data_IF_832672596279
#
_entry.id   IF_832672596279
#
_cell.length_a   1.000
_cell.length_b   1.000
_cell.length_c   1.000
_cell.angle_alpha   90.00
_cell.angle_beta   90.00
_cell.angle_gamma   90.00
#
_symmetry.space_group_name_H-M   'P 1'
#
loop_
_entity.id
_entity.type
_entity.pdbx_description
1 polymer ?
#
# COMPACT_ATOMS: atom_id res chain seq x y z
N UNK A 1 -2.29 8.92 2.81
CA UNK A 1 -0.77 9.54 2.93
C UNK A 1 -0.56 9.86 4.60
N UNK A 2 -2.02 10.07 5.22
CA UNK A 2 -1.17 10.56 6.94
C UNK A 2 0.02 9.39 7.54
N UNK A 3 -0.66 7.74 7.25
CA UNK A 3 0.58 6.99 7.77
C UNK A 3 1.72 7.02 6.90
N UNK A 4 1.89 7.91 6.66
CA UNK A 4 3.46 7.94 5.85
C UNK A 4 4.31 8.80 7.00
N UNK A 5 3.89 9.54 7.84
CA UNK A 5 4.35 10.37 8.75
C UNK A 5 4.83 9.36 10.23
N UNK A 6 4.07 8.19 10.56
CA UNK A 6 4.53 7.49 11.58
C UNK A 6 5.58 7.15 12.01
N UNK A 7 6.61 7.40 12.40
CA UNK A 7 7.65 7.07 12.53
C UNK A 7 8.00 5.38 12.22
N UNK A 8 8.80 4.85 12.17
CA UNK A 8 9.49 3.36 11.73
C UNK A 8 8.83 2.72 13.46
N UNK A 9 9.22 3.57 14.46
CA UNK A 9 8.99 2.54 15.96
C UNK A 9 7.58 2.52 15.87
N UNK A 10 7.29 3.22 15.57
CA UNK A 10 5.87 3.30 16.16
C UNK A 10 4.68 2.10 15.47
N UNK A 11 5.46 2.09 14.22
CA UNK A 11 5.16 1.00 13.68
C UNK A 11 5.29 -0.85 14.39
N UNK A 12 6.77 -0.29 14.49
CA UNK A 12 7.30 -1.76 15.04
C UNK A 12 6.58 -2.28 16.22
N UNK A 13 6.52 -1.40 17.04
CA UNK A 13 5.50 -1.27 18.51
C UNK A 13 4.35 -1.67 18.33
N UNK A 14 3.71 -1.59 17.18
CA UNK A 14 2.38 -1.86 16.98
C UNK A 14 1.96 -3.13 16.31
N UNK A 15 3.00 -3.80 15.89
CA UNK A 15 3.66 -5.31 15.03
C UNK A 15 4.00 -5.90 16.15
N UNK A 16 4.86 -5.56 17.10
CA UNK A 16 5.46 -6.55 18.52
C UNK A 16 3.71 -6.79 18.99
N UNK A 17 3.15 -5.64 19.43
CA UNK A 17 1.91 -6.01 20.20
C UNK A 17 1.13 -6.55 19.61
N UNK A 18 0.61 -6.52 18.44
CA UNK A 18 -0.34 -7.48 17.78
C UNK A 18 0.44 -8.86 17.95
N UNK A 19 1.94 -9.00 17.55
CA UNK A 19 2.58 -10.29 18.06
C UNK A 19 2.31 -11.16 19.50
N UNK A 20 2.52 -9.88 20.56
CA UNK A 20 2.08 -10.22 21.79
C UNK A 20 0.71 -11.43 22.08
N UNK A 21 -0.15 -10.44 21.15
CA UNK A 21 -1.72 -10.77 21.28
C UNK A 21 -1.96 -11.79 21.08
N UNK A 22 -1.71 -12.20 19.33
CA UNK A 22 -1.73 -13.45 18.85
C UNK A 22 -1.06 -14.99 19.90
N UNK A 23 -0.18 -14.55 20.36
CA UNK A 23 0.61 -15.36 21.46
C UNK A 23 -0.40 -15.92 22.29
N UNK A 24 -1.41 -14.53 22.61
CA UNK A 24 -2.24 -15.58 23.76
C UNK A 24 -3.61 -16.42 22.96
N UNK A 25 -3.35 -16.95 21.61
CA UNK A 25 -4.49 -17.26 21.31
C UNK A 25 -4.41 -18.48 21.47
N UNK A 26 -5.14 -19.58 21.11
CA UNK A 26 -5.33 -20.91 21.65
C UNK A 26 -4.37 -21.76 20.33
N UNK A 27 -3.93 -22.74 20.71
CA UNK A 27 -2.99 -23.46 19.36
C UNK A 27 -2.95 -23.39 18.57
N UNK A 28 -4.57 -24.02 17.86
CA UNK A 28 -5.32 -23.81 16.82
C UNK A 28 -5.60 -22.59 15.99
N UNK A 29 -6.55 -21.57 16.95
CA UNK A 29 -6.34 -20.43 16.44
C UNK A 29 -5.04 -19.34 16.34
N UNK A 30 -4.24 -19.79 16.75
CA UNK A 30 -3.13 -19.49 16.42
C UNK A 30 -2.37 -19.57 15.22
N UNK A 31 -2.37 -21.13 14.96
CA UNK A 31 -1.44 -21.92 13.43
C UNK A 31 -2.40 -21.79 12.46
N UNK A 32 -3.99 -21.50 12.87
CA UNK A 32 -4.73 -20.79 11.67
C UNK A 32 -4.48 -19.43 11.19
N UNK A 33 -4.32 -18.42 12.40
CA UNK A 33 -3.95 -17.10 12.33
C UNK A 33 -2.21 -17.12 11.38
N UNK A 34 -1.37 -18.08 11.57
CA UNK A 34 -0.22 -17.80 10.39
C UNK A 34 -0.32 -18.20 9.59
N UNK A 35 -1.04 -19.05 9.06
CA UNK A 35 -1.35 -19.45 7.90
C UNK A 35 -2.10 -19.00 6.75
N UNK A 36 -2.97 -17.83 7.58
CA UNK A 36 -3.83 -17.25 6.51
C UNK A 36 -2.95 -15.59 6.22
N UNK A 37 -2.03 -15.13 7.45
CA UNK A 37 -1.10 -14.19 7.41
C UNK A 37 -0.30 -14.60 6.27
N UNK A 38 0.66 -15.58 5.97
CA UNK A 38 1.54 -16.19 5.25
C UNK A 38 1.14 -15.55 3.88
N UNK A 39 0.18 -16.24 3.64
CA UNK A 39 0.05 -16.60 2.51
C UNK A 39 -0.85 -15.10 1.81
N UNK A 40 -0.91 -13.97 2.15
CA UNK A 40 -1.98 -12.47 2.35
C UNK A 40 -0.36 -11.54 2.44
N UNK A 41 0.31 -11.63 2.86
CA UNK A 41 1.40 -10.28 3.04
C UNK A 41 2.02 -10.04 1.76
N UNK A 42 2.26 -8.92 1.55
CA UNK A 42 2.97 -8.20 0.50
C UNK A 42 4.13 -7.48 0.76
N UNK A 43 5.01 -8.00 -0.29
CA UNK A 43 5.92 -7.86 -0.14
C UNK A 43 6.89 -6.15 -0.94
N UNK A 44 7.60 -5.42 0.51
CA UNK A 44 7.89 -4.09 -0.04
C UNK A 44 8.95 -3.97 -1.15
N UNK A 45 9.42 -5.05 -1.82
CA UNK A 45 10.84 -4.60 -2.83
C UNK A 45 9.61 -5.24 -4.18
N UNK A 46 8.19 -6.07 -3.91
CA UNK A 46 7.28 -6.40 -5.23
C UNK A 46 6.83 -4.76 -4.86
N UNK A 47 6.18 -4.06 -4.21
CA UNK A 47 5.27 -2.62 -4.22
C UNK A 47 6.62 -1.64 -4.51
N UNK A 48 8.09 -1.74 -4.27
CA UNK A 48 8.72 -0.53 -5.23
C UNK A 48 9.09 -0.95 -6.29
N UNK A 49 8.74 -1.97 -6.61
CA UNK A 49 9.41 -2.44 -8.34
C UNK A 49 8.19 -2.37 -9.26
N UNK A 50 6.80 -2.18 -8.66
CA UNK A 50 5.90 -2.05 -9.50
C UNK A 50 5.65 -0.21 -9.31
N UNK A 51 5.85 0.22 -8.35
CA UNK A 51 5.61 1.82 -8.29
C UNK A 51 7.08 2.74 -9.52
N UNK A 52 8.18 1.65 -9.42
CA UNK A 52 9.15 1.99 -10.28
C UNK A 52 8.81 1.72 -12.08
N UNK A 53 8.42 0.30 -11.91
CA UNK A 53 8.05 -0.06 -13.56
C UNK A 53 6.47 0.75 -14.06
N UNK A 54 5.32 1.18 -13.11
CA UNK A 54 4.26 1.48 -13.67
C UNK A 54 3.68 2.90 -13.90
N UNK A 55 4.21 3.63 -15.20
CA UNK A 55 3.47 5.02 -14.95
C UNK A 55 1.92 4.60 -14.92
N UNK A 56 1.40 5.52 -13.84
CA UNK A 56 -0.31 5.28 -13.69
C UNK A 56 -0.61 4.11 -12.83
N UNK A 57 0.01 3.86 -11.45
CA UNK A 57 -0.35 3.96 -10.17
C UNK A 57 -0.83 2.22 -9.95
N UNK A 58 -0.46 1.31 -10.55
CA UNK A 58 -0.22 -0.46 -10.70
C UNK A 58 0.07 -0.77 -9.31
N UNK A 59 0.83 -0.45 -8.47
CA UNK A 59 1.17 -0.25 -7.24
C UNK A 59 0.35 -0.47 -6.44
N UNK A 60 -0.64 0.37 -6.30
CA UNK A 60 -1.91 0.66 -5.70
C UNK A 60 -2.75 -0.73 -6.14
N UNK A 61 -2.73 -1.33 -7.12
CA UNK A 61 -3.87 -2.79 -7.48
C UNK A 61 -3.08 -3.66 -6.23
N UNK A 62 -1.68 -3.40 -6.08
CA UNK A 62 -1.05 -4.31 -5.88
C UNK A 62 -1.57 -4.67 -4.11
N UNK A 63 -1.56 -3.30 -3.58
CA UNK A 63 -2.30 -3.38 -1.95
C UNK A 63 -3.91 -3.31 -1.77
N UNK A 64 -4.51 -3.74 -3.22
CA UNK A 64 -5.63 -3.76 -3.43
C UNK A 64 -6.30 -1.78 -3.36
N UNK A 65 -5.90 -1.14 -3.41
CA UNK A 65 -6.16 0.44 -3.77
C UNK A 65 -7.17 0.60 -5.02
N UNK A 66 -8.30 0.08 -5.09
CA UNK A 66 -8.68 0.17 -6.62
C UNK A 66 -9.20 1.57 -6.94
N UNK A 67 -9.72 2.20 -5.52
CA UNK A 67 -10.09 3.37 -6.07
C UNK A 67 -9.14 4.49 -6.32
N UNK A 68 -7.46 4.63 -5.41
CA UNK A 68 -6.67 5.42 -6.13
C UNK A 68 -6.27 5.22 -7.33
N UNK A 69 -6.17 3.57 -7.68
CA UNK A 69 -5.67 3.18 -9.09
C UNK A 69 -6.94 3.83 -10.48
N UNK A 70 -7.81 4.05 -9.91
CA UNK A 70 -8.74 4.23 -10.73
C UNK A 70 -8.84 5.97 -10.91
N UNK A 71 -8.88 6.66 -10.03
CA UNK A 71 -8.45 8.06 -9.82
C UNK A 71 -7.09 8.32 -10.64
N UNK A 72 -6.37 7.71 -10.09
CA UNK A 72 -4.77 7.76 -11.13
C UNK A 72 -4.72 7.61 -12.68
N UNK A 73 -5.51 6.44 -12.54
CA UNK A 73 -5.37 6.37 -14.26
C UNK A 73 -6.11 7.67 -15.03
N UNK A 74 -7.34 7.71 -14.71
CA UNK A 74 -8.13 8.77 -15.29
C UNK A 74 -7.47 9.95 -15.18
N UNK A 75 -6.56 10.46 -14.15
CA UNK A 75 -6.02 11.86 -14.39
C UNK A 75 -4.79 11.65 -15.58
N UNK A 76 -4.43 10.66 -15.57
CA UNK A 76 -3.08 10.35 -16.28
C UNK A 76 -3.69 10.22 -17.80
N UNK A 77 -5.08 9.56 -18.29
CA UNK A 77 -5.33 9.61 -19.19
C UNK A 77 -6.35 10.51 -20.25
N UNK A 78 -6.54 11.34 -18.73
CA UNK A 78 -7.26 13.10 -19.36
C UNK A 78 -5.72 14.01 -19.84
N UNK A 79 -4.61 14.34 -18.51
CA UNK A 79 -3.89 14.82 -19.30
C UNK A 79 -3.46 14.35 -20.74
N UNK A 80 -3.09 13.17 -21.04
CA UNK A 80 -2.71 12.24 -22.67
C UNK A 80 -3.27 12.88 -23.23
N UNK A 81 -5.05 12.93 -23.31
CA UNK A 81 -6.07 13.36 -24.45
C UNK A 81 -5.54 15.06 -24.96
N UNK A 82 -6.12 15.47 -23.62
CA UNK A 82 -5.60 17.25 -23.65
C UNK A 82 -4.15 17.64 -24.28
N UNK A 83 -3.02 16.72 -23.78
CA UNK A 83 -1.74 16.73 -24.92
C UNK A 83 -1.78 16.74 -26.71
N UNK A 84 -3.05 15.44 -26.97
CA UNK A 84 -3.13 15.11 -28.34
C UNK A 84 -4.00 15.74 -28.60
N UNK A 85 -5.20 16.84 -28.36
CA UNK A 85 -5.95 17.81 -28.35
C UNK A 85 -5.16 19.19 -28.68
N UNK A 86 -3.74 19.24 -28.24
CA UNK A 86 -2.97 20.35 -28.67
C UNK A 86 -2.97 21.43 -27.63
N UNK A 87 -3.38 21.14 -26.23
CA UNK A 87 -3.37 21.33 -25.02
C UNK A 87 -1.63 21.36 -24.56
N UNK A 88 -0.59 21.97 -24.72
CA UNK A 88 0.72 21.25 -23.93
C UNK A 88 0.70 21.60 -22.85
N UNK A 89 0.19 22.57 -21.96
CA UNK A 89 0.06 22.51 -20.52
C UNK A 89 -0.57 21.56 -19.38
N UNK A 90 -1.10 20.38 -20.61
CA UNK A 90 -1.06 19.26 -20.01
C UNK A 90 -0.36 18.79 -19.72
N UNK A 91 0.93 18.89 -19.87
CA UNK A 91 2.37 18.13 -19.45
C UNK A 91 2.84 18.43 -18.08
N UNK A 92 2.15 19.49 -17.39
CA UNK A 92 2.23 19.66 -16.09
C UNK A 92 1.55 19.08 -14.90
N UNK A 93 -0.07 18.49 -15.69
CA UNK A 93 -0.96 17.57 -14.88
C UNK A 93 0.05 16.29 -14.46
N UNK A 94 1.15 15.86 -15.50
CA UNK A 94 1.81 14.22 -15.37
C UNK A 94 2.80 15.18 -14.97
N UNK A 95 3.27 15.83 -14.43
CA UNK A 95 4.82 16.42 -13.65
C UNK A 95 4.10 16.14 -12.32
N UNK A 96 2.88 17.10 -12.05
CA UNK A 96 2.33 16.97 -10.58
C UNK A 96 2.28 15.74 -10.33
N UNK A 97 1.14 14.94 -11.10
CA UNK A 97 1.43 13.36 -10.55
C UNK A 97 2.44 12.84 -10.70
N UNK A 98 3.69 13.09 -11.04
CA UNK A 98 4.70 12.30 -10.62
C UNK A 98 5.36 12.75 -9.08
N UNK A 99 5.27 13.88 -9.09
CA UNK A 99 6.01 14.48 -7.75
C UNK A 99 4.66 14.02 -6.73
N UNK A 100 3.44 13.89 -6.83
CA UNK A 100 2.58 13.46 -5.76
C UNK A 100 2.79 12.11 -5.65
N UNK A 101 3.54 11.29 -6.47
CA UNK A 101 3.60 9.89 -6.44
C UNK A 101 5.06 9.31 -5.81
N UNK A 102 6.14 10.23 -6.08
CA UNK A 102 7.25 10.09 -5.58
C UNK A 102 7.58 9.88 -4.48
N UNK A 103 6.80 10.23 -3.24
CA UNK A 103 7.17 9.82 -1.97
C UNK A 103 7.05 8.06 -1.72
N UNK A 104 5.83 7.95 -2.26
CA UNK A 104 5.51 6.31 -2.43
C UNK A 104 6.61 5.85 -2.99
N UNK A 105 7.56 5.84 -4.02
CA UNK A 105 8.70 4.86 -3.99
C UNK A 105 9.36 4.96 -3.14
N UNK A 106 10.02 6.25 -2.14
CA UNK A 106 10.71 6.38 -1.18
C UNK A 106 10.44 5.87 0.29
N UNK A 107 8.82 5.47 0.26
CA UNK A 107 8.72 5.04 1.84
C UNK A 107 7.35 3.50 1.48
N UNK A 108 8.06 2.70 0.36
CA UNK A 108 7.81 1.54 -0.36
C UNK A 108 7.41 0.68 1.00
N UNK A 109 8.81 0.84 1.94
CA UNK A 109 8.93 -0.61 3.10
C UNK A 109 8.11 -0.25 3.97
N UNK A 110 7.52 1.69 4.32
CA UNK A 110 6.60 1.42 5.72
C UNK A 110 5.09 1.47 5.19
N UNK A 111 4.82 1.46 3.13
CA UNK A 111 3.72 1.83 3.05
C UNK A 111 2.86 0.13 2.80
N UNK A 112 3.90 -1.06 2.79
CA UNK A 112 3.62 -2.59 2.72
C UNK A 112 3.38 -2.36 4.37
N UNK A 113 4.12 -2.26 5.38
CA UNK A 113 4.55 -2.78 6.55
C UNK A 113 2.51 -2.13 7.30
N UNK A 114 2.52 -1.23 6.98
CA UNK A 114 1.47 -0.64 7.35
C UNK A 114 0.22 -1.37 6.70
N UNK A 115 0.45 -1.79 5.44
CA UNK A 115 -0.77 -2.98 4.53
C UNK A 115 -0.67 -3.82 5.37
N UNK A 116 0.27 -5.11 5.40
CA UNK A 116 0.24 -5.81 6.52
C UNK A 116 0.48 -6.05 7.62
N UNK A 117 0.17 -4.78 8.36
CA UNK A 117 -0.06 -4.91 9.62
C UNK A 117 -1.85 -4.47 10.07
N UNK A 118 -2.14 -3.95 8.98
CA UNK A 118 -3.98 -3.67 9.28
C UNK A 118 -4.08 -4.58 8.73
N UNK A 119 -3.49 -5.62 7.70
CA UNK A 119 -3.98 -6.75 7.08
C UNK A 119 -4.38 -7.69 8.08
N UNK A 120 -2.92 -8.38 8.66
CA UNK A 120 -2.59 -8.85 10.09
C UNK A 120 -3.48 -8.92 11.07
N UNK A 121 -4.08 -7.37 11.25
CA UNK A 121 -4.54 -7.37 12.87
C UNK A 121 -6.28 -8.05 12.60
N UNK A 122 -6.83 -7.56 10.89
CA UNK A 122 -8.10 -7.67 10.75
C UNK A 122 -8.58 -9.35 10.58
N UNK A 123 -7.43 -9.83 10.19
CA UNK A 123 -7.53 -11.62 10.31
C UNK A 123 -7.20 -11.78 11.97
N UNK A 124 -6.36 -11.52 13.21
CA UNK A 124 -6.78 -11.79 14.53
C UNK A 124 -7.68 -11.41 15.24
N UNK A 125 -8.34 -10.12 14.46
CA UNK A 125 -9.98 -9.88 15.09
C UNK A 125 -11.12 -10.29 14.72
N UNK A 126 -10.92 -11.57 13.74
CA UNK A 126 -11.83 -12.16 12.83
C UNK A 126 -11.72 -13.82 13.53
N UNK A 127 -10.76 -13.96 13.92
CA UNK A 127 -10.53 -15.23 14.65
C UNK A 127 -10.32 -14.81 16.49
N UNK A 128 -10.00 -13.95 17.19
CA UNK A 128 -10.31 -13.68 18.33
C UNK A 128 -11.86 -13.85 18.50
N UNK A 129 -12.46 -13.30 17.71
CA UNK A 129 -14.65 -13.34 17.91
C UNK A 129 -14.52 -15.12 18.23
#
# INVERSE_FOLDING_TARGET
MKDLFIPFEEIEEREEKLRHDVGELSPEKRKQYYHVVSMQLKDPDTYAALAWSSVGGFHHLYLKRYIQFLVEIVLVITCVVLMICGIPLAIWGIVVLAIFELPQLFYSQKIARLYNYRLSKSIFDALSK
#
